data_IF_300080039367
#
_entry.id   IF_300080039367
#
_cell.length_a   1.000
_cell.length_b   1.000
_cell.length_c   1.000
_cell.angle_alpha   90.00
_cell.angle_beta   90.00
_cell.angle_gamma   90.00
#
_symmetry.space_group_name_H-M   'P 1'
#
loop_
_entity.id
_entity.type
_entity.pdbx_description
1 polymer ?
#
# COMPACT_ATOMS: atom_id res chain seq x y z
N UNK A 1 5.19 1.30 -2.59
CA UNK A 1 6.93 1.00 -2.45
C UNK A 1 7.15 0.94 -0.78
N UNK A 2 7.04 2.20 -0.51
CA UNK A 2 6.85 1.23 1.21
C UNK A 2 6.72 -0.17 1.72
N UNK A 3 5.81 -1.03 1.17
CA UNK A 3 5.41 -1.90 1.80
C UNK A 3 6.12 -3.18 1.27
N UNK A 4 7.39 -2.93 -0.34
CA UNK A 4 7.77 -3.58 -0.26
C UNK A 4 9.18 -3.38 0.16
N UNK A 5 9.96 -2.55 0.89
CA UNK A 5 10.58 -2.56 1.71
C UNK A 5 11.04 -3.56 2.80
N UNK A 6 9.56 -3.57 3.66
CA UNK A 6 9.20 -3.69 4.53
C UNK A 6 8.45 -4.90 4.58
N UNK A 7 7.65 -5.78 3.56
CA UNK A 7 6.79 -7.02 3.58
C UNK A 7 6.96 -7.87 4.42
N UNK A 8 8.23 -8.38 4.42
CA UNK A 8 9.07 -9.76 5.66
C UNK A 8 8.38 -9.56 7.34
N UNK A 9 8.52 -7.89 7.40
CA UNK A 9 8.26 -8.09 8.63
C UNK A 9 6.54 -8.58 9.34
N UNK A 10 5.74 -8.45 7.86
CA UNK A 10 4.71 -9.52 8.21
C UNK A 10 4.89 -11.06 8.93
N UNK A 11 5.88 -11.86 8.33
CA UNK A 11 6.07 -13.07 9.15
C UNK A 11 6.34 -13.12 10.63
N UNK A 12 6.85 -11.79 10.99
CA UNK A 12 7.00 -11.82 12.78
C UNK A 12 5.71 -11.62 12.96
N UNK A 13 4.85 -10.64 12.56
CA UNK A 13 3.61 -10.36 13.47
C UNK A 13 2.88 -11.69 12.76
N UNK A 14 2.62 -12.45 12.30
CA UNK A 14 1.93 -13.45 12.29
C UNK A 14 2.61 -14.38 13.14
N UNK A 15 3.24 -15.08 13.41
CA UNK A 15 4.46 -15.72 13.92
C UNK A 15 4.46 -15.21 15.99
N UNK A 16 4.36 -14.28 15.67
CA UNK A 16 3.94 -13.54 16.74
C UNK A 16 2.07 -13.00 17.43
N UNK A 17 1.87 -13.49 16.88
CA UNK A 17 0.12 -13.09 16.81
C UNK A 17 0.27 -11.80 17.31
N UNK A 18 0.04 -10.86 16.58
CA UNK A 18 0.46 -9.53 16.78
C UNK A 18 -0.75 -9.22 15.79
N UNK A 19 -2.39 -8.62 16.42
CA UNK A 19 -3.39 -8.48 15.74
C UNK A 19 -3.28 -7.04 14.93
N UNK A 20 -2.03 -6.48 13.89
CA UNK A 20 -2.01 -5.33 13.25
C UNK A 20 -3.10 -4.72 11.90
N UNK A 21 -3.43 -4.30 11.83
CA UNK A 21 -4.23 -3.58 10.44
C UNK A 21 -3.06 -2.61 9.83
N UNK A 22 -2.50 -3.48 8.59
CA UNK A 22 -1.66 -2.40 7.69
C UNK A 22 -2.64 -1.87 6.56
N UNK A 23 -2.52 -0.85 6.25
CA UNK A 23 -3.22 -0.37 5.20
C UNK A 23 -2.52 -0.09 3.96
N UNK A 24 -2.44 -0.57 3.47
CA UNK A 24 -1.08 -0.42 2.15
C UNK A 24 -2.15 0.90 1.01
N UNK A 25 -1.19 1.80 0.23
CA UNK A 25 -1.89 2.79 -0.63
C UNK A 25 -1.42 2.43 -1.67
N UNK A 26 -1.67 1.97 -2.47
CA UNK A 26 -0.63 0.92 -3.69
C UNK A 26 -1.27 2.17 -5.16
N UNK A 27 -0.35 2.66 -5.41
CA UNK A 27 -0.56 3.71 -6.40
C UNK A 27 0.61 2.93 -7.84
N UNK A 28 1.02 1.94 -7.68
CA UNK A 28 2.02 1.30 -8.39
C UNK A 28 3.42 1.88 -9.10
N UNK A 29 4.26 2.22 -7.88
CA UNK A 29 4.85 3.23 -8.69
C UNK A 29 5.28 3.87 -7.06
N UNK A 30 6.47 5.07 -6.87
CA UNK A 30 7.09 5.91 -5.91
C UNK A 30 6.54 7.33 -6.29
N UNK A 31 5.05 7.55 -5.48
CA UNK A 31 4.21 8.88 -5.49
C UNK A 31 5.20 10.02 -5.13
N UNK A 32 5.57 9.61 -3.95
CA UNK A 32 6.44 11.44 -3.93
C UNK A 32 7.29 11.39 -5.03
N UNK A 33 8.18 10.93 -5.16
CA UNK A 33 9.27 11.18 -6.31
C UNK A 33 8.92 11.52 -7.55
N UNK A 34 7.59 10.85 -7.66
CA UNK A 34 6.97 11.14 -9.04
C UNK A 34 6.51 12.42 -9.21
N UNK A 35 5.63 12.69 -7.89
CA UNK A 35 5.08 14.19 -7.77
C UNK A 35 6.33 14.92 -8.08
N UNK A 36 7.47 14.95 -7.28
CA UNK A 36 9.11 16.00 -7.13
C UNK A 36 9.30 15.82 -9.05
N UNK A 37 9.15 14.79 -9.81
CA UNK A 37 9.53 15.09 -11.20
C UNK A 37 8.44 15.85 -11.50
N UNK A 38 7.30 15.85 -11.37
CA UNK A 38 6.39 16.38 -12.06
C UNK A 38 6.51 17.93 -12.15
N UNK A 39 6.78 18.39 -10.58
CA UNK A 39 6.49 19.39 -10.07
C UNK A 39 8.04 20.52 -10.52
N UNK A 40 9.32 19.71 -10.44
CA UNK A 40 10.68 20.38 -10.93
C UNK A 40 11.36 19.90 -12.05
N UNK A 41 10.92 18.95 -12.85
CA UNK A 41 11.24 18.46 -13.97
C UNK A 41 10.68 18.11 -15.09
N UNK A 42 9.49 18.64 -14.67
CA UNK A 42 8.41 19.16 -16.05
C UNK A 42 7.66 17.93 -16.45
N UNK A 43 7.74 16.52 -15.54
CA UNK A 43 6.61 15.22 -16.05
C UNK A 43 7.42 14.65 -16.90
N UNK A 44 8.99 14.90 -16.60
CA UNK A 44 9.88 13.86 -17.33
C UNK A 44 9.92 12.57 -16.22
N UNK A 45 9.01 11.52 -15.73
CA UNK A 45 9.01 10.35 -15.30
C UNK A 45 10.12 9.51 -15.12
N UNK A 46 10.75 9.12 -14.33
CA UNK A 46 12.07 7.96 -14.19
C UNK A 46 11.74 6.99 -13.03
N UNK A 47 11.77 5.76 -13.64
CA UNK A 47 12.27 4.53 -12.35
C UNK A 47 11.11 4.86 -11.27
N UNK A 48 9.93 5.71 -11.66
CA UNK A 48 8.85 5.53 -10.43
C UNK A 48 7.69 5.12 -10.80
N UNK A 49 7.24 4.03 -11.80
CA UNK A 49 6.83 3.27 -12.37
C UNK A 49 7.32 1.53 -11.81
N UNK A 50 6.31 0.56 -11.53
CA UNK A 50 6.92 -0.76 -11.31
C UNK A 50 5.58 -1.38 -10.99
N UNK A 51 5.38 -2.82 -11.14
CA UNK A 51 4.22 -3.57 -10.75
C UNK A 51 4.52 -4.28 -9.42
N UNK A 52 3.54 -3.80 -8.76
CA UNK A 52 3.48 -4.05 -7.36
C UNK A 52 2.61 -5.46 -7.13
N UNK A 53 2.92 -6.56 -6.46
CA UNK A 53 1.62 -7.83 -5.90
C UNK A 53 0.58 -7.19 -5.61
N UNK A 54 -0.61 -8.47 -5.66
CA UNK A 54 -1.82 -8.19 -4.63
C UNK A 54 -1.11 -8.45 -3.20
N UNK A 55 -1.34 -7.33 -2.50
CA UNK A 55 -0.50 -7.23 -1.14
C UNK A 55 -1.01 -7.89 -0.09
N UNK A 56 -3.27 -7.98 -0.62
CA UNK A 56 -3.41 -9.04 0.06
C UNK A 56 -3.31 -10.16 -0.03
N UNK A 57 -3.40 -10.94 -1.33
CA UNK A 57 -2.97 -11.98 -1.55
C UNK A 57 -1.82 -12.43 -1.00
N UNK A 58 -0.24 -11.75 -1.05
CA UNK A 58 0.46 -11.86 -0.56
C UNK A 58 0.82 -12.08 1.07
N UNK A 59 -0.17 -11.53 2.10
CA UNK A 59 -0.64 -11.53 3.19
C UNK A 59 -1.19 -12.43 3.26
N UNK A 60 -2.39 -13.36 2.27
CA UNK A 60 -2.44 -14.54 2.34
C UNK A 60 -1.85 -15.95 2.50
N UNK A 61 -0.65 -15.35 1.84
CA UNK A 61 0.34 -16.47 1.53
C UNK A 61 1.01 -16.99 3.28
N UNK A 62 1.39 -15.84 4.04
CA UNK A 62 1.76 -15.56 5.01
C UNK A 62 1.00 -15.93 6.13
N UNK A 63 -0.51 -15.86 6.21
CA UNK A 63 -1.15 -16.58 7.31
C UNK A 63 -1.67 -15.65 7.43
N UNK A 64 -1.76 -14.55 6.91
CA UNK A 64 -2.53 -13.16 7.68
C UNK A 64 -3.57 -13.33 6.92
N UNK A 65 -4.76 -12.35 7.22
CA UNK A 65 -6.06 -11.81 6.71
C UNK A 65 -5.61 -10.72 5.52
N UNK A 66 -6.37 -10.81 4.22
CA UNK A 66 -5.55 -10.03 3.15
C UNK A 66 -6.58 -9.90 1.97
N UNK A 67 -6.74 -8.87 1.85
CA UNK A 67 -7.99 -8.06 1.31
C UNK A 67 -7.19 -7.00 -0.13
N UNK A 68 -8.19 -6.82 -1.31
CA UNK A 68 -7.26 -6.15 -1.94
C UNK A 68 -8.68 -5.01 -2.30
N UNK A 69 -8.54 -3.88 -1.99
CA UNK A 69 -9.84 -2.62 -2.45
C UNK A 69 -9.40 -1.61 -3.71
N UNK A 70 -10.46 -1.98 -4.81
CA UNK A 70 -10.22 -0.82 -5.54
C UNK A 70 -11.22 0.04 -5.83
N UNK A 71 -12.44 0.27 -5.04
CA UNK A 71 -13.23 0.83 -4.92
C UNK A 71 -13.10 1.90 -3.68
N UNK A 72 -13.63 3.30 -3.04
CA UNK A 72 -13.67 3.30 -1.86
C UNK A 72 -14.68 3.09 -1.00
N UNK A 73 -15.66 2.80 -1.63
CA UNK A 73 -16.69 2.11 -0.57
C UNK A 73 -16.75 1.30 0.34
N UNK A 74 -15.60 0.12 -0.82
CA UNK A 74 -15.03 -1.13 0.19
C UNK A 74 -14.28 -0.87 1.42
N UNK A 75 -13.74 0.08 1.77
CA UNK A 75 -12.43 0.16 2.18
C UNK A 75 -13.32 -0.15 4.07
N UNK A 76 -14.54 0.24 4.18
CA UNK A 76 -15.18 0.65 5.61
C UNK A 76 -15.32 -1.36 5.89
N UNK A 77 -15.58 -1.83 4.83
CA UNK A 77 -15.93 -3.52 5.36
C UNK A 77 -15.13 -4.24 5.21
N UNK A 78 -13.93 -3.54 4.34
CA UNK A 78 -12.51 -4.61 4.71
C UNK A 78 -11.69 -4.29 6.00
N UNK A 79 -11.97 -3.08 6.56
CA UNK A 79 -11.08 -3.15 7.45
C UNK A 79 -11.93 -3.36 8.90
N UNK A 80 -13.12 -3.77 8.55
CA UNK A 80 -14.24 -4.39 10.11
C UNK A 80 -13.86 -5.78 9.48
N UNK A 81 -13.67 -6.46 8.62
CA UNK A 81 -12.98 -7.90 8.42
C UNK A 81 -11.63 -7.56 8.75
N UNK A 82 -10.89 -6.80 8.67
CA UNK A 82 -9.38 -7.03 9.09
C UNK A 82 -9.83 -7.20 10.72
N UNK A 83 -10.34 -6.06 11.37
CA UNK A 83 -10.36 -5.88 12.80
C UNK A 83 -11.18 -7.29 13.47
N UNK A 84 -11.88 -8.04 12.84
CA UNK A 84 -12.85 -9.15 13.20
C UNK A 84 -12.35 -10.44 13.54
N UNK A 85 -11.10 -10.10 12.16
CA UNK A 85 -10.28 -11.61 12.13
C UNK A 85 -9.12 -11.59 13.22
N UNK A 86 -9.29 -10.95 14.04
CA UNK A 86 -8.02 -11.21 15.38
C UNK A 86 -6.59 -11.23 14.66
N UNK A 87 -6.35 -11.70 13.78
CA UNK A 87 -5.17 -11.37 12.86
C UNK A 87 -4.31 -10.57 12.29
N UNK A 88 -2.99 -10.75 12.16
CA UNK A 88 -2.03 -9.41 11.50
C UNK A 88 -3.32 -9.47 10.25
N UNK A 89 -3.00 -8.48 9.71
CA UNK A 89 -4.32 -8.33 8.01
C UNK A 89 -3.40 -6.84 7.83
N UNK A 90 -3.76 -7.02 6.08
CA UNK A 90 -3.17 -6.51 5.27
C UNK A 90 -4.05 -5.88 4.23
N UNK A 91 -4.63 -4.69 4.09
CA UNK A 91 -5.76 -4.26 2.94
C UNK A 91 -4.95 -3.22 2.21
N UNK A 92 -4.84 -3.81 1.03
CA UNK A 92 -4.35 -3.15 -0.02
C UNK A 92 -5.38 -2.36 -0.98
N UNK A 93 -4.90 -1.08 -0.67
CA UNK A 93 -6.11 -0.04 -1.41
C UNK A 93 -5.38 0.24 -2.47
N UNK A 94 -5.96 -0.01 -3.80
CA UNK A 94 -5.54 0.22 -5.34
C UNK A 94 -5.84 1.85 -5.29
N UNK A 95 -4.73 2.58 -5.44
CA UNK A 95 -5.24 4.33 -5.89
C UNK A 95 -4.39 4.99 -6.90
N UNK A 96 -5.23 5.85 -6.99
CA UNK A 96 -4.92 6.56 -8.58
C UNK A 96 -3.63 6.55 -8.75
N UNK A 97 -2.87 6.26 -9.66
CA UNK A 97 -1.41 7.19 -10.11
C UNK A 97 -1.14 8.28 -10.60
N UNK A 98 -2.00 8.83 -10.89
CA UNK A 98 -2.18 10.13 -11.52
C UNK A 98 -2.56 11.13 -10.28
N UNK A 99 -2.67 11.02 -9.45
CA UNK A 99 -3.19 12.01 -7.85
C UNK A 99 -1.61 12.03 -7.48
N UNK A 100 -1.34 13.22 -7.06
CA UNK A 100 0.22 13.24 -7.16
C UNK A 100 -0.08 14.12 -5.38
N UNK A 101 0.49 13.77 -4.65
CA UNK A 101 0.80 14.40 -3.66
C UNK A 101 1.84 15.94 -3.76
N UNK A 102 1.07 17.23 -3.14
CA UNK A 102 1.41 18.69 -3.39
C UNK A 102 2.78 18.39 -3.12
N UNK A 103 3.45 19.07 -3.83
CA UNK A 103 5.29 18.92 -3.33
C UNK A 103 5.13 20.69 -2.59
N UNK A 104 5.62 20.70 -1.56
CA UNK A 104 5.43 21.33 -0.06
C UNK A 104 6.46 22.78 -0.53
N UNK A 105 7.59 21.89 -0.55
CA UNK A 105 9.07 22.94 -0.85
C UNK A 105 9.44 22.67 -2.10
N UNK A 106 9.21 24.07 -3.02
CA UNK A 106 10.16 24.40 -4.11
C UNK A 106 11.10 24.63 -4.20
N UNK A 107 11.76 24.79 -2.96
CA UNK A 107 13.68 25.73 -3.05
C UNK A 107 14.30 25.53 -3.89
#
# INVERSE_FOLDING_TARGET
>A
MGAMCNIGELETAVREKIAVVYVVFNDQGLGNERAFQNEHYGGRFYAVDYQNPDFGALARVFGAHGEQVKHPGDLEGALQRAFDSGKPAVIDVLIDQKTLAPVVYKG
#
